data_IF_024332586333
#
_entry.id   IF_024332586333
#
_cell.length_a   1.000
_cell.length_b   1.000
_cell.length_c   1.000
_cell.angle_alpha   90.00
_cell.angle_beta   90.00
_cell.angle_gamma   90.00
#
_symmetry.space_group_name_H-M   'P 1'
#
loop_
_entity.id
_entity.type
_entity.pdbx_description
1 polymer ?
#
# COMPACT_ATOMS: atom_id res chain seq x y z
N UNK A 1 18.55 1.23 2.54
CA UNK A 1 17.41 1.50 3.16
C UNK A 1 16.89 2.45 3.03
N UNK A 2 15.71 3.18 2.27
CA UNK A 2 14.54 4.19 2.11
C UNK A 2 13.61 4.10 2.76
N UNK A 3 13.60 5.32 3.46
CA UNK A 3 12.22 5.61 4.98
C UNK A 3 11.45 6.03 4.41
N UNK A 4 10.27 5.80 4.40
CA UNK A 4 8.98 6.80 4.13
C UNK A 4 8.61 6.87 5.73
N UNK A 5 8.20 8.20 6.07
CA UNK A 5 7.60 9.38 6.52
C UNK A 5 6.08 8.93 6.91
N UNK A 6 5.37 8.15 8.26
CA UNK A 6 4.19 7.97 8.75
C UNK A 6 3.61 9.05 9.40
N UNK A 7 2.67 9.02 9.80
CA UNK A 7 1.83 9.84 10.83
C UNK A 7 2.57 9.48 12.05
N UNK A 8 2.86 8.49 12.61
CA UNK A 8 3.91 8.39 14.18
C UNK A 8 5.38 9.01 13.93
N UNK A 9 5.78 9.20 12.60
CA UNK A 9 7.09 9.69 12.79
C UNK A 9 7.31 11.38 12.86
N UNK A 10 6.22 12.16 13.10
CA UNK A 10 5.80 13.58 13.09
C UNK A 10 5.84 13.76 14.91
N UNK A 11 6.67 15.14 14.93
CA UNK A 11 6.65 15.56 16.42
C UNK A 11 5.59 16.34 16.33
N UNK A 12 4.15 15.74 17.19
CA UNK A 12 3.57 16.58 17.87
C UNK A 12 2.53 17.78 18.21
N UNK A 13 4.46 18.51 19.11
CA UNK A 13 4.30 19.70 19.84
C UNK A 13 5.47 20.45 18.78
N UNK A 14 5.83 20.21 17.45
CA UNK A 14 5.95 21.33 16.95
C UNK A 14 5.06 22.28 15.80
N UNK A 15 5.71 23.64 15.63
CA UNK A 15 4.38 24.49 14.89
C UNK A 15 4.36 24.56 13.67
N UNK A 16 3.35 24.00 12.74
CA UNK A 16 3.46 24.31 11.66
C UNK A 16 4.32 22.27 10.69
N UNK A 17 3.33 22.13 9.55
CA UNK A 17 3.84 21.01 8.96
C UNK A 17 5.34 20.28 8.86
N UNK A 18 6.00 21.33 8.07
CA UNK A 18 7.51 21.22 7.51
C UNK A 18 8.40 20.72 8.98
N UNK A 19 7.80 21.66 10.37
CA UNK A 19 8.85 21.16 11.42
C UNK A 19 8.95 20.17 11.96
N UNK A 20 7.29 19.45 12.05
CA UNK A 20 7.15 17.88 12.89
C UNK A 20 7.56 16.94 11.98
N UNK A 21 8.55 17.21 10.86
CA UNK A 21 9.33 16.23 10.57
C UNK A 21 10.97 16.49 10.86
N UNK A 22 10.80 17.24 11.43
CA UNK A 22 12.68 18.08 11.58
C UNK A 22 13.61 16.53 12.09
N UNK A 23 12.85 15.64 13.24
CA UNK A 23 13.38 14.40 13.56
C UNK A 23 13.63 13.72 12.80
N UNK A 24 12.72 13.70 12.22
CA UNK A 24 12.99 12.24 11.50
C UNK A 24 14.16 12.90 10.36
N UNK A 25 14.12 14.09 9.38
CA UNK A 25 14.90 14.35 8.99
C UNK A 25 16.58 14.57 9.18
N UNK A 26 16.44 14.49 10.74
CA UNK A 26 17.42 14.45 11.43
C UNK A 26 18.40 13.11 11.51
N UNK A 27 17.67 12.05 12.06
CA UNK A 27 17.80 10.55 11.86
C UNK A 27 17.72 9.93 10.34
N UNK A 28 16.80 10.17 9.15
CA UNK A 28 16.47 9.41 8.12
C UNK A 28 17.01 10.11 6.81
N UNK A 29 17.24 11.33 7.09
CA UNK A 29 17.22 12.22 5.90
C UNK A 29 15.85 12.83 5.22
N UNK A 30 15.73 13.05 4.40
CA UNK A 30 14.74 13.93 3.55
C UNK A 30 13.21 13.56 3.58
N UNK A 31 12.36 13.84 3.90
CA UNK A 31 10.67 12.88 3.66
C UNK A 31 10.35 13.00 2.41
N UNK A 32 10.84 13.47 1.54
CA UNK A 32 10.55 13.93 -0.12
C UNK A 32 11.93 13.57 -0.71
N UNK A 33 12.08 12.80 -1.55
CA UNK A 33 13.25 12.23 -2.32
C UNK A 33 13.33 11.04 -3.81
N UNK A 34 13.51 11.28 -4.42
CA UNK A 34 13.68 10.35 -5.49
C UNK A 34 14.99 10.12 -6.10
N UNK A 35 15.26 8.56 -6.36
CA UNK A 35 16.28 7.90 -6.83
C UNK A 35 15.90 6.94 -8.07
N UNK A 36 16.76 6.85 -9.11
CA UNK A 36 16.88 5.97 -10.47
C UNK A 36 16.88 4.53 -9.98
N UNK A 37 16.02 3.88 -10.23
CA UNK A 37 15.76 2.40 -10.43
C UNK A 37 16.21 1.87 -11.27
N UNK A 38 17.35 1.20 -11.96
CA UNK A 38 17.38 1.12 -13.40
C UNK A 38 17.07 2.19 -14.40
N UNK A 39 16.19 2.00 -14.92
CA UNK A 39 15.43 2.84 -15.86
C UNK A 39 14.13 3.88 -15.68
N UNK A 40 13.37 2.91 -14.69
CA UNK A 40 12.53 3.55 -13.94
C UNK A 40 12.99 4.71 -12.82
N UNK A 41 11.82 5.29 -12.23
CA UNK A 41 12.24 6.38 -10.71
C UNK A 41 11.07 5.66 -9.65
N UNK A 42 11.59 5.89 -8.69
CA UNK A 42 11.02 5.68 -7.14
C UNK A 42 11.56 7.05 -6.44
N UNK A 43 9.96 7.67 -6.36
CA UNK A 43 10.13 8.63 -5.91
C UNK A 43 9.30 8.20 -4.25
N UNK A 44 9.89 8.79 -2.96
CA UNK A 44 9.32 8.70 -1.64
C UNK A 44 8.42 10.25 -1.59
N UNK A 45 7.24 10.07 -1.04
CA UNK A 45 6.52 11.47 -0.53
C UNK A 45 5.97 11.14 1.23
N UNK A 46 6.47 12.56 1.56
CA UNK A 46 5.31 12.77 2.93
C UNK A 46 4.14 12.98 2.10
N UNK A 47 2.91 12.00 2.96
CA UNK A 47 1.34 12.60 2.22
C UNK A 47 0.65 12.62 3.63
N UNK A 48 1.41 13.24 4.84
CA UNK A 48 0.67 13.10 6.12
C UNK A 48 0.73 14.68 6.57
N UNK A 49 -0.17 15.82 6.84
CA UNK A 49 -0.34 17.03 6.80
C UNK A 49 -0.38 17.37 8.10
N UNK A 50 0.36 17.60 8.83
CA UNK A 50 -0.26 18.26 10.41
C UNK A 50 -0.51 19.93 10.16
N UNK A 51 -1.81 20.01 11.27
CA UNK A 51 -2.09 21.19 11.70
C UNK A 51 -1.09 21.64 13.14
N UNK A 52 -1.42 23.25 13.48
CA UNK A 52 -1.09 23.43 14.74
C UNK A 52 -1.98 22.78 15.89
N UNK A 53 -2.57 21.84 15.99
CA UNK A 53 -3.60 20.90 16.87
C UNK A 53 -3.01 19.55 16.73
N UNK A 54 -2.58 19.35 16.38
CA UNK A 54 -1.56 17.78 17.03
C UNK A 54 -2.73 16.97 16.14
N UNK A 55 -3.21 17.77 14.75
CA UNK A 55 -4.17 16.44 14.00
C UNK A 55 -3.38 16.67 12.99
N UNK A 56 -3.64 15.35 11.79
CA UNK A 56 -2.99 15.43 11.04
C UNK A 56 -4.60 15.34 9.63
N UNK A 57 -4.18 15.79 8.52
CA UNK A 57 -4.76 15.01 7.64
C UNK A 57 -3.93 14.79 6.47
N UNK A 58 -4.28 13.10 5.74
CA UNK A 58 -3.58 12.36 4.75
C UNK A 58 -3.91 13.12 3.68
N UNK A 59 -2.60 13.93 2.75
CA UNK A 59 -3.22 14.49 1.74
C UNK A 59 -1.26 15.15 1.68
N UNK A 60 -1.20 15.74 0.56
CA UNK A 60 -0.31 16.83 -0.47
C UNK A 60 -0.08 17.73 -0.17
N UNK A 61 0.85 18.21 0.89
CA UNK A 61 0.90 19.65 0.72
C UNK A 61 1.52 20.75 -0.49
N UNK A 62 0.94 21.54 -0.81
CA UNK A 62 1.26 22.55 -2.03
C UNK A 62 3.02 22.67 -2.16
N UNK A 63 3.77 22.37 -1.18
CA UNK A 63 5.14 21.86 -1.50
C UNK A 63 5.70 21.03 -2.01
N UNK A 64 4.70 19.61 -1.88
CA UNK A 64 5.09 18.18 -2.14
C UNK A 64 4.44 18.07 -3.97
N UNK A 65 3.25 18.97 -3.85
CA UNK A 65 2.87 18.93 -5.22
C UNK A 65 3.71 19.19 -6.26
N UNK A 66 4.10 21.15 -5.91
CA UNK A 66 4.73 22.04 -6.54
C UNK A 66 6.12 20.89 -7.06
N UNK A 67 6.91 20.27 -5.92
CA UNK A 67 8.18 19.33 -6.11
C UNK A 67 8.06 18.49 -6.83
N UNK A 68 7.07 17.69 -7.37
CA UNK A 68 6.28 16.79 -7.70
C UNK A 68 6.62 16.65 -9.29
N UNK A 69 5.84 18.26 -9.53
CA UNK A 69 5.74 18.38 -10.63
C UNK A 69 7.07 19.22 -11.07
N UNK A 70 7.97 19.57 -10.39
CA UNK A 70 9.09 20.30 -10.95
C UNK A 70 10.25 18.74 -11.37
N UNK A 71 10.34 18.21 -10.45
CA UNK A 71 10.78 16.46 -10.87
C UNK A 71 10.40 16.29 -11.77
N UNK A 72 9.50 16.03 -12.47
CA UNK A 72 8.33 15.35 -13.46
C UNK A 72 8.58 16.03 -14.33
N UNK A 73 8.87 17.12 -14.48
CA UNK A 73 9.77 18.12 -16.19
C UNK A 73 10.80 17.19 -16.37
N UNK A 74 11.89 16.51 -15.54
CA UNK A 74 13.36 16.45 -15.48
C UNK A 74 13.35 14.64 -15.50
N UNK A 75 12.36 14.12 -15.48
CA UNK A 75 12.20 12.69 -15.81
C UNK A 75 12.35 12.48 -17.36
N UNK A 76 12.98 11.11 -17.43
CA UNK A 76 12.75 10.31 -19.22
C UNK A 76 11.21 9.90 -19.52
N UNK A 77 10.65 10.42 -20.22
CA UNK A 77 9.38 10.35 -20.73
C UNK A 77 9.17 8.70 -20.79
N UNK A 78 9.77 7.83 -21.00
CA UNK A 78 9.56 6.26 -20.56
C UNK A 78 10.31 5.43 -19.64
N UNK A 79 10.45 6.23 -18.02
CA UNK A 79 10.50 6.10 -16.97
C UNK A 79 8.91 5.76 -16.38
N UNK A 80 8.83 4.55 -15.92
CA UNK A 80 7.77 4.13 -15.20
C UNK A 80 8.04 4.66 -13.52
N UNK A 81 6.87 5.48 -12.92
CA UNK A 81 7.18 6.00 -11.16
C UNK A 81 6.62 4.75 -10.52
N UNK A 82 7.21 4.76 -9.70
CA UNK A 82 7.26 4.24 -8.26
C UNK A 82 6.92 4.81 -7.12
N UNK A 83 5.94 5.41 -6.67
CA UNK A 83 5.46 6.51 -5.43
C UNK A 83 5.09 6.06 -4.07
N UNK A 84 6.31 5.93 -3.56
CA UNK A 84 6.06 5.10 -1.70
C UNK A 84 5.55 6.51 -1.32
N UNK A 85 4.65 5.94 -0.33
CA UNK A 85 4.19 7.10 0.26
C UNK A 85 3.16 5.91 2.10
N UNK A 86 2.85 7.04 2.68
CA UNK A 86 2.67 6.10 3.27
C UNK A 86 0.68 5.78 3.84
N UNK A 87 0.23 6.84 3.13
CA UNK A 87 -1.50 6.71 3.24
C UNK A 87 -1.64 6.20 2.37
N UNK A 88 -2.61 5.74 1.70
CA UNK A 88 -3.00 5.39 0.31
C UNK A 88 -3.75 6.62 -0.07
N UNK A 89 -3.66 6.82 -1.52
CA UNK A 89 -4.50 7.76 -2.19
C UNK A 89 -5.53 7.64 -2.42
N UNK A 90 -6.12 6.07 -2.21
CA UNK A 90 -7.55 6.07 -2.07
C UNK A 90 -8.29 4.90 -0.93
N UNK A 91 -8.65 5.18 0.03
CA UNK A 91 -9.23 3.83 1.01
C UNK A 91 -10.14 3.53 -0.21
N UNK A 92 -10.02 1.90 0.10
CA UNK A 92 -10.58 0.69 -0.40
C UNK A 92 -12.43 1.39 -0.14
N UNK A 93 -12.77 1.36 1.07
CA UNK A 93 -13.99 1.16 1.92
C UNK A 93 -15.29 1.70 1.37
N UNK A 94 -14.52 3.04 1.17
CA UNK A 94 -15.68 3.99 1.32
C UNK A 94 -15.00 5.22 -0.34
N UNK A 95 -14.15 4.72 -0.86
CA UNK A 95 -13.46 5.52 -2.11
C UNK A 95 -12.79 7.02 -1.66
N UNK A 96 -12.90 7.18 -0.78
CA UNK A 96 -12.17 8.95 0.04
C UNK A 96 -10.91 9.04 -0.44
N UNK A 97 -11.04 10.00 -1.63
CA UNK A 97 -9.09 10.39 -1.86
C UNK A 97 -8.52 11.22 -0.82
N UNK A 98 -7.42 10.85 -0.69
CA UNK A 98 -6.40 11.71 0.44
C UNK A 98 -6.33 13.36 -0.42
N UNK A 99 -5.79 14.06 0.42
CA UNK A 99 -6.25 15.88 -0.12
C UNK A 99 -4.99 16.01 -1.18
N UNK A 100 -5.62 16.71 -1.96
CA UNK A 100 -4.25 17.09 -3.21
C UNK A 100 -4.07 15.90 -4.55
N UNK A 101 -4.64 14.32 -3.76
CA UNK A 101 -4.80 13.64 -5.29
C UNK A 101 -5.04 13.91 -6.47
N UNK A 102 -5.90 14.31 -6.16
CA UNK A 102 -6.39 15.31 -8.35
C UNK A 102 -5.22 15.71 -9.08
N UNK A 103 -4.87 16.68 -8.16
CA UNK A 103 -3.38 17.37 -8.40
C UNK A 103 -1.94 16.32 -8.57
N UNK A 104 -1.65 15.90 -7.89
CA UNK A 104 -0.46 14.67 -8.04
C UNK A 104 -1.50 13.47 -9.72
N UNK A 105 -2.39 13.33 -9.67
CA UNK A 105 -2.68 12.00 -10.48
C UNK A 105 -2.36 12.72 -11.77
N UNK A 106 -3.24 14.77 -11.78
CA UNK A 106 -2.90 15.21 -13.13
C UNK A 106 -1.56 15.24 -13.32
N UNK A 107 -0.20 15.41 -12.49
CA UNK A 107 0.89 15.73 -12.65
C UNK A 107 1.39 14.46 -13.37
N UNK A 108 1.30 13.20 -12.71
CA UNK A 108 1.82 11.63 -13.53
C UNK A 108 0.90 10.82 -14.19
N UNK A 109 0.08 11.69 -14.59
CA UNK A 109 -1.04 10.80 -15.62
C UNK A 109 -0.45 10.06 -17.09
N UNK A 110 0.16 10.89 -17.64
CA UNK A 110 1.38 10.40 -18.64
C UNK A 110 2.03 9.41 -18.79
N UNK A 111 2.23 8.65 -17.12
CA UNK A 111 3.50 7.55 -16.84
C UNK A 111 2.48 6.47 -16.54
N UNK A 112 3.59 5.54 -16.25
CA UNK A 112 3.13 4.31 -15.50
C UNK A 112 3.55 4.62 -14.29
N UNK A 113 2.41 4.28 -13.15
CA UNK A 113 2.77 4.74 -12.13
C UNK A 113 2.07 3.64 -11.32
N UNK A 114 2.90 2.80 -10.23
CA UNK A 114 2.26 2.23 -8.96
C UNK A 114 2.55 2.99 -7.70
N UNK A 115 1.42 3.45 -6.70
CA UNK A 115 1.73 3.72 -5.80
C UNK A 115 1.99 2.58 -4.66
N UNK A 116 2.63 2.66 -3.73
CA UNK A 116 3.28 1.64 -2.52
C UNK A 116 2.73 2.70 -1.06
N UNK A 117 1.62 1.56 -0.69
CA UNK A 117 1.26 2.61 0.40
C UNK A 117 0.89 1.82 1.75
N UNK A 118 1.06 2.09 2.83
CA UNK A 118 0.63 1.44 4.21
C UNK A 118 -0.80 2.11 5.05
N UNK A 119 -0.49 2.32 5.92
CA UNK A 119 -1.19 2.95 7.40
C UNK A 119 -2.39 2.60 7.83
N UNK A 120 -3.01 1.90 6.64
CA UNK A 120 -4.39 0.95 6.99
C UNK A 120 -4.35 -0.66 7.89
N UNK A 121 -3.09 -1.04 7.73
CA UNK A 121 -2.81 -2.10 8.51
C UNK A 121 -3.57 -3.88 7.22
N UNK A 122 -3.74 -3.33 6.16
CA UNK A 122 -4.38 -4.26 5.43
C UNK A 122 -4.12 -4.23 3.91
N UNK A 123 -4.31 -5.09 3.35
CA UNK A 123 -3.82 -5.75 2.22
C UNK A 123 -4.54 -5.16 1.22
N UNK A 124 -3.93 -4.63 -0.59
CA UNK A 124 -5.21 -4.10 -1.15
C UNK A 124 -4.87 -3.60 -2.18
N UNK A 125 -5.14 -4.46 -3.56
CA UNK A 125 -4.29 -3.69 -4.54
C UNK A 125 -5.43 -3.73 -5.44
N UNK A 126 -5.38 -1.85 -6.03
CA UNK A 126 -6.48 -1.12 -6.82
C UNK A 126 -5.22 -0.82 -8.39
N UNK A 127 -6.59 -0.56 -9.32
CA UNK A 127 -5.57 0.38 -10.64
C UNK A 127 -7.35 1.01 -10.07
N UNK A 128 -7.12 2.73 -10.82
CA UNK A 128 -7.30 3.57 -11.08
C UNK A 128 -7.57 3.79 -12.00
N UNK A 129 -6.80 3.52 -12.96
CA UNK A 129 -6.84 4.11 -14.15
C UNK A 129 -5.34 3.06 -14.96
N UNK A 130 -6.27 3.16 -16.35
CA UNK A 130 -5.31 2.44 -17.14
C UNK A 130 -3.92 1.94 -16.69
N UNK A 131 -3.08 2.68 -16.19
CA UNK A 131 -1.31 2.83 -16.03
C UNK A 131 -1.31 3.18 -14.86
N UNK A 132 -2.07 3.64 -14.11
CA UNK A 132 -1.82 3.87 -12.48
C UNK A 132 -2.88 2.82 -11.33
N UNK A 133 -1.95 2.07 -11.02
CA UNK A 133 -2.13 1.61 -9.77
C UNK A 133 -2.03 1.64 -8.61
N UNK A 134 -2.01 1.10 -7.03
CA UNK A 134 -1.62 1.32 -5.74
C UNK A 134 -1.38 -0.73 -5.41
N UNK A 135 -0.92 -0.33 -4.75
CA UNK A 135 -0.11 -1.28 -3.81
C UNK A 135 -0.69 -0.97 -2.07
N UNK A 136 -1.76 -1.11 -1.50
CA UNK A 136 -1.53 -0.92 0.05
C UNK A 136 -1.32 -2.60 0.70
N UNK A 137 -0.11 -2.26 1.55
CA UNK A 137 0.95 -3.45 1.99
C UNK A 137 0.39 -3.57 3.91
N UNK A 138 -0.44 -4.67 3.99
CA UNK A 138 -0.15 -4.65 5.41
C UNK A 138 1.01 -4.58 6.21
N UNK A 139 0.30 -4.60 7.61
CA UNK A 139 1.61 -3.99 8.65
C UNK A 139 2.54 -5.33 8.96
N UNK A 140 3.72 -4.96 9.51
CA UNK A 140 4.58 -6.12 9.91
C UNK A 140 4.46 -6.26 11.49
N UNK A 141 3.69 -5.21 12.06
CA UNK A 141 3.15 -5.21 13.31
C UNK A 141 1.92 -5.79 13.53
N UNK A 142 1.51 -6.12 12.32
CA UNK A 142 -0.08 -6.62 12.94
C UNK A 142 -0.89 -5.62 13.02
N UNK A 143 -1.93 -6.21 13.49
CA UNK A 143 -3.27 -4.91 14.64
C UNK A 143 -2.70 -4.60 15.60
N UNK A 144 -1.29 -3.32 15.45
CA UNK A 144 -1.17 -2.89 16.55
C UNK A 144 -0.50 -3.57 17.72
N UNK A 145 0.26 -4.24 17.30
CA UNK A 145 1.17 -4.92 17.99
C UNK A 145 0.88 -6.01 18.95
N UNK A 146 -0.61 -5.99 18.68
CA UNK A 146 -2.14 -6.58 19.68
C UNK A 146 -1.91 -8.85 19.11
N UNK A 147 -1.97 -8.30 17.68
CA UNK A 147 -2.03 -9.53 17.09
C UNK A 147 -1.20 -9.86 16.34
N UNK A 148 -0.90 -10.96 15.82
CA UNK A 148 0.25 -11.33 14.83
C UNK A 148 -0.58 -11.62 13.10
N UNK A 149 -1.72 -10.95 13.39
CA UNK A 149 -2.36 -10.90 12.40
C UNK A 149 -2.81 -9.07 11.93
N UNK A 150 -3.09 -9.17 10.41
CA UNK A 150 -3.79 -8.05 9.89
C UNK A 150 -5.46 -7.89 10.29
N UNK A 151 -5.44 -6.34 10.10
CA UNK A 151 -7.47 -5.91 10.48
C UNK A 151 -7.99 -6.76 9.07
N UNK A 152 -7.08 -6.92 7.85
CA UNK A 152 -7.71 -8.06 6.73
C UNK A 152 -7.95 -9.61 7.33
N UNK A 153 -7.25 -9.98 8.99
CA UNK A 153 -6.53 -11.42 8.54
C UNK A 153 -5.28 -12.10 8.44
N UNK A 154 -5.05 -10.87 7.29
CA UNK A 154 -3.91 -11.71 6.99
C UNK A 154 -2.66 -11.69 7.72
N UNK A 155 -1.74 -12.68 8.03
CA UNK A 155 -0.33 -12.86 8.67
C UNK A 155 0.21 -11.37 8.61
N UNK A 156 0.83 -10.68 10.03
CA UNK A 156 1.61 -10.07 9.79
C UNK A 156 3.04 -9.91 8.51
N UNK A 157 3.29 -9.37 8.05
CA UNK A 157 4.26 -9.39 6.83
C UNK A 157 4.47 -7.99 5.69
N UNK A 158 4.91 -8.23 4.90
CA UNK A 158 5.66 -7.25 3.60
C UNK A 158 5.23 -8.20 2.35
N UNK A 159 5.67 -6.91 1.65
CA UNK A 159 5.48 -7.32 -0.03
C UNK A 159 6.63 -7.74 -0.25
N UNK A 160 7.17 -7.85 -1.02
CA UNK A 160 8.54 -8.32 -2.22
C UNK A 160 7.56 -7.87 -3.38
N UNK A 161 8.32 -6.76 -4.10
CA UNK A 161 8.53 -6.39 -5.51
C UNK A 161 9.18 -6.62 -5.97
N UNK A 162 9.45 -6.88 -7.54
CA UNK A 162 9.91 -7.79 -8.64
C UNK A 162 9.86 -6.63 -9.60
N UNK A 163 10.78 -5.77 -10.28
CA UNK A 163 10.61 -4.75 -11.66
C UNK A 163 11.71 -6.34 -12.56
N UNK A 164 10.67 -5.94 -13.71
CA UNK A 164 11.22 -6.55 -14.93
C UNK A 164 11.04 -6.24 -16.26
N UNK A 165 12.01 -5.32 -16.95
CA UNK A 165 10.91 -5.28 -18.08
C UNK A 165 9.89 -4.12 -18.26
N UNK A 166 10.17 -3.31 -17.28
CA UNK A 166 8.48 -2.30 -17.18
C UNK A 166 7.11 -2.84 -16.48
N UNK A 167 7.81 -4.27 -16.08
CA UNK A 167 6.60 -5.08 -15.33
C UNK A 167 6.37 -5.42 -13.77
N UNK A 168 5.80 -4.88 -12.99
CA UNK A 168 5.72 -5.23 -11.76
C UNK A 168 5.05 -6.42 -11.52
N UNK A 169 5.95 -7.08 -10.78
CA UNK A 169 5.04 -8.45 -9.92
C UNK A 169 5.60 -8.69 -8.58
N UNK A 170 4.42 -9.04 -7.82
CA UNK A 170 4.73 -9.34 -6.26
C UNK A 170 4.31 -10.38 -5.82
N UNK A 171 5.26 -10.46 -4.13
CA UNK A 171 4.00 -11.67 -3.37
C UNK A 171 4.39 -11.04 -2.46
N UNK A 172 3.19 -11.50 -1.37
CA UNK A 172 3.07 -11.32 0.26
C UNK A 172 4.23 -12.53 0.83
N UNK A 173 4.98 -11.90 2.12
CA UNK A 173 5.82 -12.34 2.79
C UNK A 173 5.66 -11.69 4.53
N UNK A 174 5.12 -13.20 4.76
CA UNK A 174 4.50 -13.07 6.23
C UNK A 174 5.37 -13.85 6.71
N UNK A 175 5.63 -12.75 8.12
CA UNK A 175 6.81 -12.98 9.44
C UNK A 175 6.59 -14.87 9.65
N UNK A 176 8.35 -15.14 9.81
CA UNK A 176 8.03 -16.61 9.88
C UNK A 176 6.97 -17.82 9.36
N UNK A 177 6.74 -17.40 8.27
CA UNK A 177 6.60 -18.63 7.35
C UNK A 177 7.21 -18.76 5.99
N UNK A 178 7.30 -19.44 5.12
CA UNK A 178 7.87 -19.88 3.72
C UNK A 178 6.93 -18.46 2.89
N UNK A 179 7.40 -18.31 1.54
CA UNK A 179 7.26 -17.80 0.93
C UNK A 179 5.85 -18.07 -0.25
N UNK A 180 5.59 -19.33 0.52
CA UNK A 180 4.50 -20.16 -0.14
C UNK A 180 3.29 -19.81 0.74
N UNK A 181 3.53 -19.80 2.00
CA UNK A 181 2.45 -19.48 2.58
C UNK A 181 1.51 -18.31 2.47
N UNK A 182 0.55 -18.26 1.34
CA UNK A 182 0.01 -17.60 1.00
C UNK A 182 -1.03 -16.99 0.97
N UNK A 183 -2.41 -18.37 1.71
CA UNK A 183 -3.38 -18.82 1.64
C UNK A 183 -3.87 -19.41 3.20
N UNK A 184 -4.98 -18.98 3.75
CA UNK A 184 -5.25 -19.79 5.07
C UNK A 184 -6.96 -20.40 4.67
N UNK A 185 -6.86 -21.30 5.10
CA UNK A 185 -8.27 -22.26 4.72
C UNK A 185 -9.11 -22.24 5.87
N UNK A 186 -10.51 -21.83 6.05
CA UNK A 186 -11.77 -21.96 6.94
C UNK A 186 -12.37 -23.21 6.51
N UNK A 187 -12.73 -24.65 7.05
CA UNK A 187 -13.43 -25.60 7.06
C UNK A 187 -14.94 -25.20 7.64
N UNK A 188 -15.60 -25.84 6.89
CA UNK A 188 -16.99 -25.52 7.37
C UNK A 188 -17.61 -25.44 9.21
N UNK A 189 -18.05 -24.39 9.68
CA UNK A 189 -18.14 -24.41 11.44
C UNK A 189 -16.85 -23.26 11.73
N UNK A 190 -16.09 -23.06 10.76
CA UNK A 190 -15.44 -21.83 11.06
C UNK A 190 -15.12 -20.42 11.26
N UNK A 191 -16.22 -20.07 10.16
CA UNK A 191 -16.77 -18.64 9.56
C UNK A 191 -18.27 -18.36 10.26
N UNK A 192 -18.48 -17.46 10.60
CA UNK A 192 -19.35 -16.92 11.20
C UNK A 192 -20.87 -16.98 10.31
N UNK A 193 -20.39 -15.60 8.75
CA UNK A 193 -20.91 -15.68 8.18
C UNK A 193 -21.38 -16.23 6.72
N UNK A 194 -20.60 -17.33 7.06
CA UNK A 194 -20.60 -18.26 5.63
C UNK A 194 -20.48 -19.89 6.53
N UNK A 195 -21.08 -20.11 7.43
CA UNK A 195 -20.64 -21.59 8.32
C UNK A 195 -20.57 -22.87 7.83
N UNK A 196 -21.67 -22.77 6.12
CA UNK A 196 -21.95 -24.20 5.52
C UNK A 196 -20.68 -24.47 4.19
N UNK A 197 -20.38 -23.20 4.37
CA UNK A 197 -18.95 -23.15 3.08
C UNK A 197 -17.66 -23.41 3.81
N UNK A 198 -16.83 -23.90 2.43
CA UNK A 198 -15.10 -23.62 2.79
C UNK A 198 -14.92 -22.12 1.99
N UNK A 199 -14.40 -21.92 3.13
CA UNK A 199 -13.97 -20.20 2.49
C UNK A 199 -12.14 -20.34 3.38
N UNK A 200 -11.90 -19.30 1.85
CA UNK A 200 -10.24 -18.87 2.16
C UNK A 200 -10.12 -17.35 2.12
N UNK A 201 -9.04 -17.60 2.73
CA UNK A 201 -8.53 -16.38 3.21
C UNK A 201 -7.50 -16.25 2.06
N UNK A 202 -6.73 -14.94 0.95
CA UNK A 202 -6.22 -15.56 -0.07
C UNK A 202 -5.59 -14.00 0.45
N UNK A 203 -4.42 -14.05 1.03
CA UNK A 203 -3.56 -12.87 1.33
C UNK A 203 -3.13 -12.17 -0.07
N UNK A 204 -3.28 -10.78 0.22
CA UNK A 204 -2.97 -9.76 -0.85
C UNK A 204 -3.25 -10.32 -2.28
N UNK A 205 -4.63 -10.29 -2.04
CA UNK A 205 -5.32 -10.67 -3.56
C UNK A 205 -5.20 -9.57 -4.39
N UNK A 206 -5.53 -10.11 -5.65
CA UNK A 206 -5.64 -9.03 -6.54
C UNK A 206 -6.92 -9.09 -7.53
N UNK A 207 -7.66 -8.25 -7.93
CA UNK A 207 -8.60 -8.28 -8.86
C UNK A 207 -8.69 -9.17 -10.04
N UNK A 208 -7.45 -9.35 -10.39
CA UNK A 208 -6.82 -9.80 -11.83
C UNK A 208 -6.92 -11.30 -11.64
N UNK A 209 -6.41 -11.93 -10.17
CA UNK A 209 -6.44 -13.13 -9.95
C UNK A 209 -7.65 -13.96 -10.08
N UNK A 210 -7.19 -15.40 -10.68
CA UNK A 210 -8.64 -16.24 -10.48
C UNK A 210 -8.48 -16.92 -9.25
N UNK A 211 -8.77 -17.31 -8.63
CA UNK A 211 -8.95 -18.36 -7.29
C UNK A 211 -9.54 -19.68 -7.65
N UNK A 212 -8.80 -20.56 -8.00
CA UNK A 212 -9.70 -21.76 -8.62
C UNK A 212 -9.20 -23.08 -7.23
N UNK A 213 -10.19 -24.22 -6.62
CA UNK A 213 -10.26 -25.12 -6.01
C UNK A 213 -10.06 -26.67 -6.69
N UNK A 214 -9.50 -27.59 -5.91
CA UNK A 214 -9.38 -28.72 -6.59
C UNK A 214 -9.57 -29.27 -5.18
N UNK A 215 -10.00 -31.07 -5.69
CA UNK A 215 -10.83 -32.06 -4.25
C UNK A 215 -10.50 -33.29 -5.26
N UNK A 216 -9.33 -34.01 -4.54
CA UNK A 216 -8.82 -34.99 -5.14
C UNK A 216 -8.34 -35.16 -6.01
N UNK A 217 -7.53 -34.04 -6.38
CA UNK A 217 -6.88 -33.48 -8.43
C UNK A 217 -8.05 -33.62 -9.33
N UNK A 218 -9.51 -32.83 -8.62
CA UNK A 218 -10.31 -32.76 -9.88
C UNK A 218 -10.62 -31.06 -9.60
N UNK A 219 -10.67 -30.62 -10.30
CA UNK A 219 -10.97 -29.25 -10.69
C UNK A 219 -12.57 -29.06 -10.38
N UNK A 220 -12.66 -28.49 -9.71
CA UNK A 220 -14.30 -28.17 -8.61
C UNK A 220 -14.64 -26.81 -9.46
N UNK A 221 -13.53 -25.56 -9.83
CA UNK A 221 -14.10 -24.42 -10.48
C UNK A 221 -13.47 -23.47 -9.59
N UNK A 222 -14.02 -22.03 -10.15
CA UNK A 222 -13.73 -20.73 -9.24
C UNK A 222 -14.16 -20.59 -7.50
N UNK A 223 -13.26 -20.20 -6.49
CA UNK A 223 -14.04 -19.31 -6.10
C UNK A 223 -15.04 -18.10 -5.93
N UNK A 224 -16.11 -18.20 -5.41
CA UNK A 224 -16.61 -16.12 -5.39
C UNK A 224 -15.77 -15.69 -4.34
N UNK A 225 -15.80 -13.97 -4.84
CA UNK A 225 -15.49 -13.82 -3.44
C UNK A 225 -16.34 -13.08 -2.53
N UNK A 226 -16.59 -13.43 -1.22
CA UNK A 226 -17.27 -13.08 -0.21
C UNK A 226 -16.70 -12.42 0.67
N UNK A 227 -17.65 -11.85 2.04
CA UNK A 227 -16.99 -10.78 3.05
C UNK A 227 -17.26 -11.82 4.32
N UNK A 228 -16.10 -11.83 4.93
CA UNK A 228 -16.46 -12.73 6.21
C UNK A 228 -15.62 -12.12 7.21
N UNK A 229 -15.72 -12.27 8.25
CA UNK A 229 -15.13 -11.47 9.54
C UNK A 229 -13.84 -13.33 9.74
N UNK A 230 -12.58 -12.59 10.04
CA UNK A 230 -11.95 -13.31 10.21
C UNK A 230 -11.89 -14.06 11.74
N UNK A 231 -11.42 -15.64 11.55
CA UNK A 231 -12.08 -16.39 13.16
C UNK A 231 -11.24 -15.83 14.02
#
# INVERSE_FOLDING_TARGET
FYPVVGNHDHELEAQGDIQTTAKYRSMMGPENYAFFLGGDVVIVLDNIIYDTQKKYEEGYAPHVISWVKGLEALLPESASLYIAQHSPVKYWENGRKIVGTSDLLDIVRGRKVSFISGHTHVNNNLDYEKNISEHNVAAICGSWWDTDHCTDGTPRGYKVFTMKNGRLSWYYKSVGHDKDHQVELYMPGQTLRHPNSVVVNVWDWDPSWKVEWFEDGKAMGPLEPVKELSP
#
